data_IF_567700764424
#
_entry.id   IF_567700764424
#
_cell.length_a   1.000
_cell.length_b   1.000
_cell.length_c   1.000
_cell.angle_alpha   90.00
_cell.angle_beta   90.00
_cell.angle_gamma   90.00
#
_symmetry.space_group_name_H-M   'P 1'
#
loop_
_entity.id
_entity.type
_entity.pdbx_description
1 polymer ?
#
# COMPACT_ATOMS: atom_id res chain seq x y z
N UNK A 1 5.59 -8.61 -18.51
CA UNK A 1 6.24 -7.37 -17.77
C UNK A 1 5.26 -6.59 -17.08
N UNK A 2 4.41 -6.10 -17.89
CA UNK A 2 3.28 -4.80 -18.13
C UNK A 2 2.06 -5.80 -17.45
N UNK A 3 1.93 -6.85 -17.52
CA UNK A 3 0.78 -7.40 -16.93
C UNK A 3 0.99 -7.78 -15.59
N UNK A 4 1.99 -7.76 -15.50
CA UNK A 4 2.71 -8.34 -13.90
C UNK A 4 2.48 -7.21 -13.00
N UNK A 5 2.92 -5.99 -13.26
CA UNK A 5 2.78 -4.67 -12.56
C UNK A 5 1.58 -3.81 -12.88
N UNK A 6 0.79 -4.07 -13.37
CA UNK A 6 -0.21 -3.98 -13.41
C UNK A 6 -1.17 -4.19 -12.40
N UNK A 7 -0.98 -5.62 -11.91
CA UNK A 7 -1.82 -6.29 -11.00
C UNK A 7 -1.18 -6.28 -9.81
N UNK A 8 -0.01 -5.76 -9.59
CA UNK A 8 0.98 -5.86 -8.18
C UNK A 8 0.14 -3.95 -8.22
N UNK A 9 -0.14 -2.97 -9.01
CA UNK A 9 -0.96 -1.68 -8.95
C UNK A 9 -2.13 -1.41 -8.47
N UNK A 10 -2.83 -2.93 -9.03
CA UNK A 10 -4.05 -3.11 -8.99
C UNK A 10 -4.46 -3.77 -7.37
N UNK A 11 -3.46 -4.27 -6.70
CA UNK A 11 -3.77 -4.65 -5.31
C UNK A 11 -3.00 -3.97 -4.20
N UNK A 12 -2.47 -3.04 -4.78
CA UNK A 12 -1.63 -1.88 -3.98
C UNK A 12 -2.48 -0.72 -3.52
N UNK A 13 -3.36 -0.67 -4.85
CA UNK A 13 -4.47 0.29 -4.45
C UNK A 13 -6.13 0.01 -4.39
N UNK A 14 -6.20 -1.64 -4.18
CA UNK A 14 -7.37 -2.10 -3.57
C UNK A 14 -7.18 -1.98 -2.14
N UNK A 15 -5.84 -2.61 -1.67
CA UNK A 15 -5.32 -2.77 -0.62
C UNK A 15 -5.27 -1.37 0.94
N UNK A 16 -4.64 -0.30 -0.38
CA UNK A 16 -4.80 1.25 0.18
C UNK A 16 -5.92 1.78 0.69
N UNK A 17 -6.68 1.69 -0.31
CA UNK A 17 -8.57 2.20 -0.36
C UNK A 17 -9.59 1.21 0.66
N UNK A 18 -8.92 -0.14 0.71
CA UNK A 18 -9.66 -1.00 2.13
C UNK A 18 -9.30 -0.53 3.07
N UNK A 19 -7.63 -0.13 3.66
CA UNK A 19 -7.45 0.28 4.75
C UNK A 19 -8.15 1.82 4.80
N UNK A 20 -8.00 2.79 4.28
CA UNK A 20 -8.50 4.00 4.16
C UNK A 20 -9.89 3.98 4.64
N UNK A 21 -10.76 3.09 3.66
CA UNK A 21 -12.10 3.13 4.11
C UNK A 21 -12.85 2.24 5.64
N UNK A 22 -11.68 1.66 5.91
CA UNK A 22 -11.98 0.74 7.43
C UNK A 22 -11.58 1.82 8.26
N UNK A 23 -10.76 2.46 8.20
CA UNK A 23 -10.23 3.94 8.80
C UNK A 23 -11.64 4.81 8.89
N UNK A 24 -11.86 5.31 7.85
CA UNK A 24 -13.33 5.98 7.60
C UNK A 24 -14.08 5.64 8.57
N UNK A 25 -14.87 4.62 8.45
CA UNK A 25 -15.96 3.58 9.30
C UNK A 25 -15.92 3.91 10.41
N UNK A 26 -14.43 3.37 10.93
CA UNK A 26 -14.07 3.79 12.40
C UNK A 26 -14.10 4.77 13.35
N UNK A 27 -13.65 5.47 12.54
CA UNK A 27 -13.68 7.40 13.01
C UNK A 27 -15.36 7.39 12.86
N UNK A 28 -16.34 7.40 11.95
CA UNK A 28 -17.48 7.65 11.71
C UNK A 28 -18.42 6.81 12.85
N UNK A 29 -17.81 5.85 13.36
CA UNK A 29 -19.09 4.72 14.55
C UNK A 29 -17.87 5.30 15.69
N UNK A 30 -17.26 7.18 15.89
CA UNK A 30 -16.66 7.43 16.95
C UNK A 30 -15.79 6.45 17.82
N UNK A 31 -15.47 5.50 17.32
CA UNK A 31 -14.82 4.11 17.60
C UNK A 31 -12.57 4.68 17.43
N UNK A 32 -13.05 5.60 17.00
CA UNK A 32 -11.25 5.68 16.70
C UNK A 32 -11.12 7.22 16.71
N UNK A 33 -10.55 8.30 17.53
CA UNK A 33 -10.25 9.40 17.19
C UNK A 33 -9.82 10.01 16.03
N UNK A 34 -10.01 11.19 15.28
CA UNK A 34 -9.09 11.77 14.32
C UNK A 34 -7.71 11.64 14.27
N UNK A 35 -7.00 12.40 15.48
CA UNK A 35 -5.75 12.10 16.26
C UNK A 35 -4.76 11.04 15.73
N UNK A 36 -5.63 9.82 16.79
CA UNK A 36 -5.06 8.54 16.10
C UNK A 36 -4.84 7.66 14.79
N UNK A 37 -6.60 8.25 14.15
CA UNK A 37 -6.73 7.43 12.82
C UNK A 37 -5.38 7.55 12.13
N UNK A 38 -4.61 8.53 12.11
CA UNK A 38 -3.45 8.85 11.28
C UNK A 38 -2.35 8.03 11.28
N UNK A 39 -2.17 7.67 12.94
CA UNK A 39 -1.56 6.47 13.15
C UNK A 39 -1.47 5.09 12.87
N UNK A 40 -2.47 4.88 13.20
CA UNK A 40 -3.44 3.51 12.94
C UNK A 40 -3.40 3.14 11.54
N UNK A 41 -3.28 4.44 10.31
CA UNK A 41 -3.35 4.23 9.06
C UNK A 41 -1.87 3.99 8.75
N UNK A 42 -0.68 4.82 9.28
CA UNK A 42 0.32 4.72 8.37
C UNK A 42 0.74 3.06 9.15
N UNK A 43 0.32 2.79 10.40
CA UNK A 43 1.11 1.25 10.95
C UNK A 43 0.37 0.70 9.61
N UNK A 44 -0.82 0.31 9.60
CA UNK A 44 -1.76 -0.71 8.56
C UNK A 44 -0.73 -0.44 7.72
N UNK A 45 -0.40 0.55 6.56
CA UNK A 45 0.12 0.97 5.12
C UNK A 45 1.30 0.31 5.34
N UNK A 46 2.27 0.52 6.47
CA UNK A 46 3.34 -0.33 6.70
C UNK A 46 3.62 -1.51 6.58
N UNK A 47 2.31 -2.45 7.10
CA UNK A 47 2.43 -3.99 7.28
C UNK A 47 1.93 -4.11 6.20
N UNK A 48 1.24 -3.03 4.98
CA UNK A 48 0.73 -3.93 3.73
C UNK A 48 1.64 -3.62 2.64
N UNK A 49 2.27 -2.80 2.97
CA UNK A 49 3.40 -2.66 2.01
C UNK A 49 4.57 -3.59 2.06
N UNK A 50 4.75 -3.86 3.49
CA UNK A 50 5.48 -5.14 3.77
C UNK A 50 5.35 -6.64 3.14
N UNK A 51 3.83 -7.08 3.06
CA UNK A 51 3.17 -8.05 2.49
C UNK A 51 3.11 -7.95 1.32
N UNK A 52 2.54 -7.12 0.42
CA UNK A 52 2.83 -6.78 -0.82
C UNK A 52 4.27 -6.73 -1.74
N UNK A 53 5.12 -6.14 -1.42
CA UNK A 53 6.40 -6.07 -1.39
C UNK A 53 7.16 -7.63 -1.12
N UNK A 54 6.40 -8.37 -0.12
CA UNK A 54 7.41 -9.96 0.00
C UNK A 54 6.25 -10.61 -1.32
N UNK A 55 4.91 -10.45 -1.67
CA UNK A 55 4.48 -10.70 -2.90
C UNK A 55 4.96 -10.71 -4.10
N UNK A 56 5.49 -9.47 -4.41
CA UNK A 56 5.96 -9.21 -5.60
C UNK A 56 7.26 -9.61 -5.37
N UNK A 57 8.26 -10.11 -4.21
CA UNK A 57 9.55 -10.67 -4.70
C UNK A 57 8.99 -11.95 -5.21
N UNK A 58 8.44 -12.59 -4.52
CA UNK A 58 8.14 -14.75 -4.40
C UNK A 58 7.69 -14.69 -6.15
N UNK A 59 6.38 -13.39 -6.32
CA UNK A 59 5.98 -14.06 -7.77
C UNK A 59 6.56 -13.51 -8.63
N UNK A 60 7.73 -12.66 -8.91
CA UNK A 60 8.42 -12.12 -9.11
C UNK A 60 9.51 -12.94 -9.52
N UNK A 61 10.35 -14.07 -8.67
CA UNK A 61 11.34 -14.87 -8.90
C UNK A 61 10.89 -15.99 -8.93
N UNK A 62 9.28 -16.60 -8.72
CA UNK A 62 8.86 -17.51 -9.57
C UNK A 62 8.45 -17.50 -11.09
N UNK A 63 8.48 -16.34 -11.33
CA UNK A 63 7.98 -15.99 -12.68
C UNK A 63 8.90 -15.70 -13.75
N UNK A 64 9.65 -15.13 -13.03
CA UNK A 64 11.35 -14.49 -14.45
C UNK A 64 12.33 -15.49 -13.61
N UNK A 65 13.08 -16.16 -14.24
CA UNK A 65 14.46 -16.55 -14.23
C UNK A 65 15.57 -15.12 -14.18
N UNK A 66 16.60 -15.41 -12.86
CA UNK A 66 17.42 -14.86 -12.46
C UNK A 66 18.01 -14.19 -13.94
N UNK A 67 18.16 -13.18 -14.75
CA UNK A 67 19.34 -12.99 -15.78
C UNK A 67 20.17 -12.66 -15.13
N UNK A 68 21.50 -12.83 -15.42
CA UNK A 68 22.66 -12.71 -15.01
C UNK A 68 23.22 -11.46 -15.58
N UNK A 69 23.26 -10.44 -14.59
CA UNK A 69 23.87 -9.13 -15.34
C UNK A 69 22.74 -7.96 -15.26
N UNK A 70 21.30 -7.97 -15.16
CA UNK A 70 20.67 -7.20 -14.73
C UNK A 70 19.86 -7.04 -13.69
N UNK A 71 19.52 -5.82 -12.91
CA UNK A 71 18.36 -5.55 -11.87
C UNK A 71 17.26 -6.97 -11.87
N UNK A 72 17.05 -7.95 -11.22
CA UNK A 72 16.08 -8.93 -11.50
C UNK A 72 14.66 -8.49 -11.48
N UNK A 73 14.13 -8.80 -12.27
CA UNK A 73 12.60 -8.22 -12.41
C UNK A 73 11.56 -8.25 -11.40
N UNK A 74 12.23 -9.35 -10.02
CA UNK A 74 11.86 -9.53 -8.83
C UNK A 74 11.48 -8.07 -7.80
N UNK A 75 13.20 -7.77 -8.17
CA UNK A 75 13.56 -6.35 -7.49
C UNK A 75 12.98 -5.35 -8.42
N UNK A 76 12.15 -4.96 -9.99
CA UNK A 76 11.53 -4.17 -10.17
C UNK A 76 9.93 -4.14 -9.44
N UNK A 77 9.62 -5.08 -9.57
CA UNK A 77 8.72 -5.82 -8.72
C UNK A 77 8.30 -5.14 -7.42
N UNK A 78 9.46 -5.47 -6.59
CA UNK A 78 9.29 -4.73 -5.84
C UNK A 78 9.23 -3.37 -5.25
N UNK A 79 10.64 -2.44 -6.17
CA UNK A 79 10.74 -0.73 -6.12
C UNK A 79 9.04 -0.48 -6.42
N UNK A 80 8.33 -1.24 -7.70
CA UNK A 80 7.28 -0.71 -7.70
C UNK A 80 6.33 -0.70 -6.81
N UNK A 81 6.34 -1.75 -5.97
CA UNK A 81 5.16 -1.90 -4.63
C UNK A 81 5.37 -0.86 -3.75
N UNK A 82 6.90 -0.34 -3.86
CA UNK A 82 6.98 0.22 -3.18
C UNK A 82 6.50 1.53 -3.02
N UNK A 83 6.99 1.84 -3.91
CA UNK A 83 6.44 3.81 -5.02
C UNK A 83 5.13 3.60 -4.99
N UNK A 84 4.35 2.57 -5.71
CA UNK A 84 2.85 2.62 -5.43
C UNK A 84 2.15 2.33 -3.56
N UNK A 85 2.89 2.16 -2.60
CA UNK A 85 2.57 2.12 -1.35
C UNK A 85 2.39 3.57 -1.27
N UNK A 86 3.99 3.98 -1.06
CA UNK A 86 4.08 5.45 -0.86
C UNK A 86 3.09 6.52 -1.47
N UNK A 87 2.47 6.03 -2.46
CA UNK A 87 1.47 7.43 -2.99
C UNK A 87 0.67 6.96 -2.13
N UNK A 88 -0.26 5.72 -1.87
CA UNK A 88 -0.80 5.44 -1.15
C UNK A 88 -1.17 6.40 0.19
N UNK A 89 0.09 5.86 1.22
CA UNK A 89 0.13 6.55 2.10
C UNK A 89 0.22 7.71 2.12
N UNK A 90 0.81 8.71 1.24
CA UNK A 90 0.53 10.06 0.88
C UNK A 90 -1.19 10.46 0.72
N UNK A 91 -1.40 9.72 -0.11
CA UNK A 91 -2.88 10.21 -0.55
C UNK A 91 -3.83 9.80 0.70
N UNK A 92 -3.80 9.01 1.20
CA UNK A 92 -4.46 8.80 2.74
C UNK A 92 -4.41 9.37 3.88
N UNK A 93 -3.14 9.72 4.08
CA UNK A 93 -2.64 11.01 5.01
C UNK A 93 -3.63 12.02 4.76
N UNK A 94 -3.27 12.85 3.53
CA UNK A 94 -3.59 14.15 3.33
C UNK A 94 -5.17 14.09 3.01
N UNK A 95 -5.86 13.00 2.83
CA UNK A 95 -7.17 12.59 3.31
C UNK A 95 -8.04 12.46 4.00
N UNK A 96 -6.96 12.02 5.76
CA UNK A 96 -7.55 12.50 6.51
C UNK A 96 -6.57 13.36 7.53
N UNK A 97 -6.40 14.23 6.65
CA UNK A 97 -5.91 16.12 7.24
C UNK A 97 -7.18 16.58 6.93
N UNK A 98 -7.95 16.37 5.82
CA UNK A 98 -9.22 16.79 5.44
C UNK A 98 -10.25 16.47 6.39
N UNK A 99 -10.27 15.26 7.08
CA UNK A 99 -11.65 15.54 8.06
C UNK A 99 -11.49 16.01 9.13
N UNK A 100 -12.17 17.55 9.36
CA UNK A 100 -12.61 18.44 10.73
C UNK A 100 -12.81 17.47 12.12
N UNK A 101 -12.04 18.00 13.19
CA UNK A 101 -11.66 17.45 14.29
C UNK A 101 -12.93 17.92 14.99
N UNK A 102 -13.99 18.95 14.62
CA UNK A 102 -14.98 19.51 15.12
C UNK A 102 -16.66 19.19 14.90
N UNK A 103 -16.38 18.22 13.74
CA UNK A 103 -17.82 17.63 12.97
C UNK A 103 -18.05 16.11 13.86
#
# INVERSE_FOLDING_TARGET
MIVYLLILASMTAGASTLVYTGIQIAIRNKRLGVHDARGFYMVALVFITFVLTSVAHYWGDSRFEASAGSVGFSVIGMLFTLCCSLAGLGFGLVKLQEVDPFE
#
